data_IF_201904057199
#
_entry.id   IF_201904057199
#
_cell.length_a   1.000
_cell.length_b   1.000
_cell.length_c   1.000
_cell.angle_alpha   90.00
_cell.angle_beta   90.00
_cell.angle_gamma   90.00
#
_symmetry.space_group_name_H-M   'P 1'
#
loop_
_entity.id
_entity.type
_entity.pdbx_description
1 polymer ?
#
# COMPACT_ATOMS: atom_id res chain seq x y z
N UNK A 1 -1.04 23.45 -31.67
CA UNK A 1 -1.62 22.51 -30.73
C UNK A 1 -1.92 23.33 -29.66
N UNK A 2 -2.32 24.43 -28.65
CA UNK A 2 -2.13 24.90 -27.57
C UNK A 2 -1.94 23.85 -26.51
N UNK A 3 -0.84 24.13 -25.80
CA UNK A 3 -0.84 23.46 -24.65
C UNK A 3 -1.01 24.71 -23.45
N UNK A 4 -1.41 25.46 -23.18
CA UNK A 4 -1.63 26.78 -22.57
C UNK A 4 -3.11 27.24 -22.81
N UNK A 5 -4.27 27.71 -21.86
CA UNK A 5 -4.96 28.13 -21.95
C UNK A 5 -4.68 29.80 -20.64
N UNK A 6 -5.74 31.18 -21.44
CA UNK A 6 -5.40 32.43 -20.38
C UNK A 6 -6.99 32.48 -20.42
N UNK A 7 -7.41 32.73 -19.23
CA UNK A 7 -8.80 32.78 -18.82
C UNK A 7 -8.50 33.44 -17.32
N UNK A 8 -9.59 34.62 -17.23
CA UNK A 8 -9.65 35.38 -16.25
C UNK A 8 -7.94 35.98 -15.61
N UNK A 9 -6.60 36.71 -16.57
CA UNK A 9 -5.78 36.74 -16.25
C UNK A 9 -4.48 35.99 -15.69
N UNK A 10 -5.34 34.16 -15.38
CA UNK A 10 -4.55 33.55 -15.50
C UNK A 10 -4.29 32.31 -15.82
N UNK A 11 -3.30 31.58 -16.26
CA UNK A 11 -2.65 30.61 -17.23
C UNK A 11 -3.01 28.84 -16.89
N UNK A 12 -3.83 28.53 -17.79
CA UNK A 12 -3.93 27.40 -17.40
C UNK A 12 -3.36 26.04 -18.49
N UNK A 13 -3.03 24.83 -17.97
CA UNK A 13 -3.12 23.97 -19.23
C UNK A 13 -4.03 23.36 -19.59
N UNK A 14 -4.12 23.07 -20.83
CA UNK A 14 -4.76 22.52 -21.72
C UNK A 14 -4.76 20.95 -21.64
N UNK A 15 -5.26 20.08 -21.83
CA UNK A 15 -5.39 18.37 -21.95
C UNK A 15 -3.76 18.12 -22.40
N UNK A 16 -3.69 18.67 -23.73
CA UNK A 16 -2.19 18.46 -24.22
C UNK A 16 -1.13 19.07 -23.79
N UNK A 17 -1.39 20.27 -22.80
CA UNK A 17 -0.52 20.64 -21.91
C UNK A 17 -0.03 19.77 -20.70
N UNK A 18 -1.19 19.44 -20.40
CA UNK A 18 -0.65 18.45 -19.05
C UNK A 18 -0.31 16.98 -19.50
N UNK A 19 -0.54 16.71 -20.73
CA UNK A 19 0.39 15.59 -21.03
C UNK A 19 1.43 15.85 -21.65
N UNK A 20 2.03 16.83 -22.09
CA UNK A 20 3.11 17.49 -22.22
C UNK A 20 4.20 17.45 -21.20
N UNK A 21 3.22 18.06 -19.84
CA UNK A 21 4.22 18.27 -18.89
C UNK A 21 4.44 16.47 -18.39
N UNK A 22 3.50 15.74 -18.31
CA UNK A 22 4.18 14.44 -17.66
C UNK A 22 5.65 14.23 -18.55
N UNK A 23 5.40 14.20 -19.75
CA UNK A 23 6.54 13.54 -20.27
C UNK A 23 7.88 14.56 -20.05
N UNK A 24 7.77 15.93 -20.09
CA UNK A 24 8.78 16.76 -19.55
C UNK A 24 9.05 16.19 -18.62
N UNK A 25 8.35 16.37 -17.31
CA UNK A 25 8.87 15.94 -16.13
C UNK A 25 9.60 14.77 -16.05
N UNK A 26 9.40 13.58 -17.38
CA UNK A 26 10.03 12.50 -16.78
C UNK A 26 11.47 12.32 -17.50
N UNK A 27 11.51 13.64 -18.82
CA UNK A 27 13.05 13.56 -19.28
C UNK A 27 13.67 14.12 -18.29
N UNK A 28 13.25 15.46 -17.35
CA UNK A 28 13.81 16.46 -16.86
C UNK A 28 14.50 15.27 -15.46
N UNK A 29 13.33 14.59 -14.93
CA UNK A 29 13.62 13.65 -13.64
C UNK A 29 14.83 12.50 -14.21
N UNK A 30 14.76 11.74 -15.64
CA UNK A 30 15.84 11.53 -15.92
C UNK A 30 17.20 11.88 -16.43
N UNK A 31 17.29 12.83 -16.97
CA UNK A 31 17.98 13.83 -16.93
C UNK A 31 18.85 13.89 -15.46
N UNK A 32 18.47 14.37 -14.66
CA UNK A 32 18.91 14.61 -13.25
C UNK A 32 19.41 13.46 -12.41
N UNK A 33 18.75 12.00 -13.04
CA UNK A 33 19.32 11.11 -12.18
C UNK A 33 20.17 10.51 -12.68
N UNK A 34 20.41 10.92 -14.47
CA UNK A 34 21.70 9.99 -15.63
C UNK A 34 23.35 11.66 -14.82
N UNK A 35 22.61 12.10 -13.83
CA UNK A 35 23.87 13.39 -13.42
C UNK A 35 24.12 12.94 -12.21
N UNK A 36 23.59 11.88 -11.23
CA UNK A 36 23.46 11.69 -9.85
C UNK A 36 24.27 9.97 -10.53
N UNK A 37 23.87 9.66 -10.86
CA UNK A 37 24.65 8.11 -11.86
C UNK A 37 26.24 8.17 -11.66
N UNK A 38 26.23 9.54 -12.57
CA UNK A 38 27.57 9.56 -12.92
C UNK A 38 28.48 10.52 -11.60
N UNK A 39 28.13 11.04 -10.95
CA UNK A 39 28.58 11.70 -9.12
C UNK A 39 28.69 10.59 -8.10
N UNK A 40 27.82 9.40 -8.52
CA UNK A 40 28.02 8.47 -7.87
C UNK A 40 28.38 7.33 -8.36
N UNK A 41 29.27 7.12 -9.28
CA UNK A 41 30.19 6.12 -10.05
C UNK A 41 31.50 6.09 -9.16
N UNK A 42 31.53 6.59 -8.02
CA UNK A 42 32.63 6.40 -7.18
C UNK A 42 32.02 6.69 -5.61
N UNK A 43 30.69 6.36 -5.01
CA UNK A 43 30.02 6.39 -4.00
C UNK A 43 29.25 5.90 -3.98
N UNK A 44 29.09 4.93 -3.00
CA UNK A 44 27.98 4.14 -2.50
C UNK A 44 26.19 4.79 -2.58
N UNK A 45 25.77 3.59 -3.69
CA UNK A 45 24.72 4.05 -4.69
C UNK A 45 23.46 4.13 -3.47
N UNK A 46 22.69 5.19 -3.57
CA UNK A 46 21.46 5.59 -3.06
C UNK A 46 20.19 4.85 -3.73
N UNK A 47 19.17 4.27 -2.77
CA UNK A 47 18.04 3.67 -3.02
C UNK A 47 17.16 4.28 -2.56
N UNK A 48 16.22 4.98 -3.00
CA UNK A 48 14.60 5.12 -2.64
C UNK A 48 13.45 4.57 -2.75
N UNK A 49 12.88 4.24 -2.31
CA UNK A 49 11.76 3.36 -2.17
C UNK A 49 10.52 3.87 -1.18
N UNK A 50 9.23 3.31 -2.25
CA UNK A 50 7.96 3.73 -0.64
C UNK A 50 7.73 2.75 -0.62
N UNK A 51 6.63 2.63 0.80
CA UNK A 51 5.91 1.53 1.12
C UNK A 51 4.34 1.94 1.53
N UNK A 52 3.47 1.05 1.01
CA UNK A 52 1.96 1.13 1.99
C UNK A 52 1.98 1.41 2.84
N UNK A 53 0.90 1.94 3.74
CA UNK A 53 0.78 2.13 5.20
C UNK A 53 1.03 1.15 6.24
N UNK A 54 0.42 0.30 5.42
CA UNK A 54 0.30 -1.28 6.21
C UNK A 54 1.84 -1.29 6.44
N UNK A 55 1.66 -1.91 5.45
CA UNK A 55 3.40 -2.77 5.29
C UNK A 55 4.53 -1.72 6.05
N UNK A 56 4.10 -0.47 5.84
CA UNK A 56 5.41 0.23 6.53
C UNK A 56 5.17 0.07 8.46
N UNK A 57 3.68 -0.18 8.44
CA UNK A 57 3.48 -0.10 10.12
C UNK A 57 4.14 -1.31 10.76
N UNK A 58 3.91 -2.57 9.89
CA UNK A 58 3.76 -3.62 10.02
C UNK A 58 5.34 -4.82 9.71
N UNK A 59 6.21 -4.73 8.99
CA UNK A 59 7.67 -4.68 8.59
C UNK A 59 8.48 -3.80 7.65
N UNK A 60 8.35 -2.87 7.98
CA UNK A 60 9.22 -1.68 7.53
C UNK A 60 10.86 -1.52 8.20
N UNK A 61 10.34 -1.94 9.71
CA UNK A 61 11.92 -1.91 10.44
C UNK A 61 12.40 -3.07 10.06
N UNK A 62 11.44 -4.50 10.06
CA UNK A 62 12.66 -5.59 10.03
C UNK A 62 13.52 -4.94 8.67
N UNK A 63 12.69 -4.91 7.49
CA UNK A 63 13.01 -4.89 6.34
C UNK A 63 14.57 -3.99 6.57
N UNK A 64 14.17 -2.63 7.29
CA UNK A 64 15.35 -1.70 6.87
C UNK A 64 16.71 -2.46 8.03
N UNK A 65 16.32 -2.99 8.76
CA UNK A 65 17.46 -3.36 9.77
C UNK A 65 17.95 -4.66 8.97
N UNK A 66 17.19 -5.73 7.86
CA UNK A 66 17.69 -6.66 7.36
C UNK A 66 18.60 -6.09 6.29
N UNK A 67 18.26 -4.70 5.42
CA UNK A 67 19.01 -4.05 4.29
C UNK A 67 20.20 -3.70 5.00
N UNK A 68 20.41 -3.39 6.10
CA UNK A 68 21.61 -2.27 6.74
C UNK A 68 22.51 -3.35 6.60
N UNK A 69 21.82 -4.73 7.49
CA UNK A 69 22.91 -5.66 7.80
C UNK A 69 23.49 -6.73 6.51
N UNK A 70 22.64 -6.46 4.94
CA UNK A 70 23.25 -7.27 3.95
C UNK A 70 23.54 -6.24 2.94
N UNK A 71 23.66 -5.28 3.22
CA UNK A 71 23.81 -4.43 2.30
C UNK A 71 24.27 -2.67 2.89
N UNK A 72 25.45 -2.99 3.97
CA UNK A 72 25.58 -1.71 4.65
C UNK A 72 26.63 -0.24 3.50
N UNK A 73 26.80 -0.55 2.76
CA UNK A 73 27.23 0.10 1.68
C UNK A 73 26.10 1.13 1.27
N UNK A 74 25.61 0.57 0.88
CA UNK A 74 23.89 1.09 0.07
C UNK A 74 22.91 1.91 1.10
N UNK A 75 23.19 3.49 0.77
CA UNK A 75 21.98 4.42 1.45
C UNK A 75 20.71 4.09 0.97
N UNK A 76 19.80 3.86 1.72
CA UNK A 76 18.19 3.41 1.72
C UNK A 76 17.43 4.79 2.43
N UNK A 77 16.47 4.83 1.62
CA UNK A 77 15.73 6.19 2.09
C UNK A 77 14.26 5.48 1.57
N UNK A 78 13.56 5.35 3.05
CA UNK A 78 12.30 4.55 2.72
C UNK A 78 11.07 5.06 3.43
N UNK A 79 9.91 5.91 2.41
CA UNK A 79 9.10 6.46 3.09
C UNK A 79 7.62 5.40 2.79
N UNK A 80 6.56 6.03 3.77
CA UNK A 80 5.55 5.47 3.66
C UNK A 80 4.41 6.38 3.55
N UNK A 81 3.36 6.22 2.07
CA UNK A 81 2.48 6.61 1.78
C UNK A 81 1.22 5.91 1.26
N UNK A 82 0.17 6.67 1.20
CA UNK A 82 -0.97 5.51 0.23
C UNK A 82 -0.15 5.15 -0.93
N UNK A 83 -1.45 4.05 -1.45
CA UNK A 83 -1.05 3.77 -2.98
C UNK A 83 -0.73 4.70 -4.41
N UNK A 84 -1.89 5.81 -4.01
CA UNK A 84 -1.93 7.25 -4.71
C UNK A 84 -1.18 8.51 -4.83
N UNK A 85 -0.60 8.33 -3.53
CA UNK A 85 0.64 9.25 -3.64
C UNK A 85 2.02 8.45 -4.32
N UNK A 86 2.09 7.32 -3.49
CA UNK A 86 2.83 6.62 -4.07
C UNK A 86 3.20 6.42 -5.90
N UNK A 87 2.16 6.49 -6.18
CA UNK A 87 2.38 6.41 -7.88
C UNK A 87 2.97 7.65 -8.23
N UNK A 88 1.81 8.77 -8.23
CA UNK A 88 2.49 10.39 -8.11
C UNK A 88 4.19 10.35 -7.75
N UNK A 89 4.61 9.80 -6.80
CA UNK A 89 6.14 9.66 -6.67
C UNK A 89 6.74 9.08 -7.50
N UNK A 90 6.31 8.03 -8.20
CA UNK A 90 7.22 7.61 -8.96
C UNK A 90 7.08 8.03 -10.39
N UNK A 91 6.07 8.41 -10.34
CA UNK A 91 6.09 9.03 -11.83
C UNK A 91 7.05 10.22 -11.62
N UNK A 92 7.69 11.10 -11.08
CA UNK A 92 8.18 12.01 -10.32
C UNK A 92 9.48 11.78 -10.19
N UNK A 93 9.58 10.42 -10.23
CA UNK A 93 11.32 10.35 -10.22
C UNK A 93 11.37 10.32 -8.38
N UNK A 94 10.69 10.59 -7.82
CA UNK A 94 11.00 10.89 -5.84
C UNK A 94 11.48 9.70 -5.31
N UNK A 95 10.87 8.37 -6.19
CA UNK A 95 10.84 7.26 -5.80
C UNK A 95 11.89 6.18 -7.08
N UNK A 96 12.22 5.17 -6.88
CA UNK A 96 13.03 3.93 -7.81
C UNK A 96 11.90 3.08 -8.03
N UNK A 97 11.92 2.67 -6.48
CA UNK A 97 9.99 1.72 -6.68
C UNK A 97 9.64 1.96 -5.64
N UNK A 98 8.40 0.95 -5.61
CA UNK A 98 7.56 1.21 -4.16
C UNK A 98 7.29 -0.36 -4.20
N UNK A 99 6.46 -0.58 -3.10
CA UNK A 99 5.80 -2.01 -2.45
C UNK A 99 4.58 -1.46 -1.99
N UNK A 100 3.12 -1.94 -2.79
CA UNK A 100 2.00 -0.82 -2.67
C UNK A 100 0.84 -2.52 -2.99
N UNK A 101 -0.04 -2.26 -2.29
CA UNK A 101 -1.46 -3.12 -2.27
C UNK A 101 -2.90 -2.58 -3.41
N UNK A 102 -2.10 -1.47 -4.16
CA UNK A 102 -3.17 -1.05 -5.21
C UNK A 102 -2.14 -0.50 -6.22
N UNK A 103 -2.66 -0.36 -7.78
CA UNK A 103 -2.03 -0.07 -8.56
C UNK A 103 -2.77 0.53 -9.42
N UNK A 104 -3.01 1.80 -10.01
CA UNK A 104 -3.55 1.90 -11.32
C UNK A 104 -3.04 0.89 -12.46
N UNK A 105 -3.75 0.92 -13.73
CA UNK A 105 -3.66 -0.11 -14.52
C UNK A 105 -3.07 1.52 -15.51
N UNK A 106 -1.45 1.06 -15.80
CA UNK A 106 -1.07 2.31 -16.75
C UNK A 106 -0.04 1.95 -17.53
N UNK A 107 0.31 2.20 -18.24
CA UNK A 107 1.09 1.64 -19.39
C UNK A 107 3.00 2.29 -19.05
N UNK A 108 2.70 3.03 -18.07
CA UNK A 108 3.97 3.40 -17.54
C UNK A 108 4.51 2.90 -16.06
N UNK A 109 3.86 2.40 -15.68
CA UNK A 109 4.65 1.37 -14.54
C UNK A 109 4.89 -0.26 -15.38
N UNK A 110 5.83 -0.53 -14.45
CA UNK A 110 5.77 -2.25 -14.84
C UNK A 110 5.71 -2.57 -13.21
N UNK A 111 4.51 -3.87 -12.89
CA UNK A 111 4.19 -3.91 -11.76
C UNK A 111 4.48 -5.76 -11.67
N UNK A 112 4.79 -5.86 -10.53
CA UNK A 112 5.08 -7.78 -10.20
C UNK A 112 4.85 -8.00 -8.96
N UNK A 113 4.00 -8.99 -8.82
CA UNK A 113 3.30 -9.59 -7.48
C UNK A 113 4.40 -10.17 -7.01
N UNK A 114 4.26 -9.74 -6.04
CA UNK A 114 5.27 -9.71 -4.73
C UNK A 114 4.48 -10.50 -3.62
N UNK A 115 3.87 -10.30 -2.81
CA UNK A 115 3.36 -11.34 -1.68
C UNK A 115 1.71 -10.99 -1.32
N UNK A 116 0.89 -11.88 -0.77
CA UNK A 116 -0.44 -11.92 -0.42
C UNK A 116 -0.42 -11.59 1.31
N UNK A 117 -1.73 -11.28 1.89
CA UNK A 117 -1.78 -11.11 3.27
C UNK A 117 -3.59 -11.10 3.45
N UNK A 118 -3.84 -12.04 3.92
CA UNK A 118 -5.21 -12.23 5.26
C UNK A 118 -5.31 -11.01 5.92
N UNK A 119 -6.99 -10.68 5.67
CA UNK A 119 -7.55 -9.80 6.67
C UNK A 119 -8.32 -10.72 7.50
N UNK A 120 -7.95 -10.40 8.58
CA UNK A 120 -9.25 -11.01 9.83
C UNK A 120 -10.41 -10.15 10.22
N UNK A 121 -11.17 -10.82 9.87
CA UNK A 121 -12.69 -9.49 11.07
C UNK A 121 -12.66 -10.25 12.61
N UNK A 122 -12.52 -8.79 13.12
CA UNK A 122 -11.98 -8.83 14.72
C UNK A 122 -13.02 -7.86 15.20
N UNK A 123 -13.63 -8.25 16.40
CA UNK A 123 -14.20 -7.84 17.32
C UNK A 123 -13.64 -7.73 18.89
N UNK A 124 -14.36 -7.25 19.52
CA UNK A 124 -14.15 -7.11 21.30
C UNK A 124 -14.65 -9.03 21.67
N UNK A 125 -14.02 -9.47 22.71
CA UNK A 125 -14.58 -10.95 23.14
C UNK A 125 -16.14 -10.98 23.34
N UNK A 126 -16.96 -10.23 23.75
CA UNK A 126 -18.61 -9.70 24.41
C UNK A 126 -19.15 -8.91 22.97
N UNK A 127 -18.34 -8.83 21.83
CA UNK A 127 -19.19 -8.45 20.53
C UNK A 127 -19.93 -9.80 19.94
N UNK A 128 -21.09 -9.98 19.96
CA UNK A 128 -21.49 -11.40 19.26
C UNK A 128 -21.28 -12.55 20.30
N UNK A 129 -21.37 -12.41 21.47
CA UNK A 129 -21.43 -13.47 22.58
C UNK A 129 -21.88 -14.73 21.99
N UNK A 130 -20.75 -15.71 22.10
CA UNK A 130 -21.56 -17.33 21.76
C UNK A 130 -21.61 -17.18 19.90
N UNK A 131 -20.95 -16.08 19.57
CA UNK A 131 -20.93 -16.24 17.61
C UNK A 131 -19.63 -16.02 16.91
N UNK A 132 -19.16 -17.60 16.59
CA UNK A 132 -17.58 -17.88 16.01
C UNK A 132 -17.63 -17.65 14.71
N UNK A 133 -18.47 -17.19 14.19
CA UNK A 133 -18.99 -17.23 12.58
C UNK A 133 -19.72 -16.64 11.83
N UNK A 134 -19.14 -15.96 10.78
CA UNK A 134 -20.54 -15.19 9.94
C UNK A 134 -20.61 -15.53 8.84
N UNK A 135 -21.55 -15.83 7.90
CA UNK A 135 -21.50 -15.98 6.63
C UNK A 135 -21.08 -14.01 6.16
N UNK A 136 -20.46 -14.04 4.74
CA UNK A 136 -20.33 -12.50 4.43
C UNK A 136 -22.11 -11.63 4.23
N UNK A 137 -23.21 -12.28 4.03
CA UNK A 137 -24.04 -11.31 4.43
C UNK A 137 -24.39 -11.07 5.96
N UNK A 138 -24.30 -12.17 6.67
CA UNK A 138 -24.48 -11.63 8.35
C UNK A 138 -23.38 -10.78 8.07
N UNK A 139 -22.55 -10.65 7.92
CA UNK A 139 -21.15 -9.49 7.93
C UNK A 139 -21.45 -8.34 7.86
N UNK A 140 -21.99 -8.10 6.48
CA UNK A 140 -22.31 -6.71 6.23
C UNK A 140 -23.46 -6.13 6.41
N UNK A 141 -24.15 -6.59 7.68
CA UNK A 141 -25.54 -6.45 8.68
C UNK A 141 -24.94 -6.00 9.65
N UNK A 142 -23.50 -6.27 10.03
CA UNK A 142 -23.27 -5.84 11.40
C UNK A 142 -22.71 -4.43 11.63
N UNK A 143 -22.32 -3.59 12.28
CA UNK A 143 -21.57 -2.68 12.60
C UNK A 143 -20.29 -2.60 12.24
N UNK A 144 -19.52 -2.25 11.06
CA UNK A 144 -18.36 -2.31 10.39
C UNK A 144 -17.51 -1.39 10.72
N UNK A 145 -16.29 -1.44 10.60
CA UNK A 145 -15.53 -0.25 11.34
C UNK A 145 -14.53 -0.17 10.22
N UNK A 146 -14.18 0.62 9.15
CA UNK A 146 -13.65 0.38 7.71
C UNK A 146 -12.63 0.84 7.77
N UNK A 147 -11.62 0.99 6.98
CA UNK A 147 -10.64 1.80 6.24
C UNK A 147 -11.62 2.64 5.18
N UNK A 148 -10.82 3.51 4.72
CA UNK A 148 -11.45 4.95 4.04
C UNK A 148 -11.97 4.31 2.81
N UNK A 149 -12.39 4.99 1.96
CA UNK A 149 -12.65 4.73 0.72
C UNK A 149 -11.18 4.87 -0.34
N UNK A 150 -10.67 4.14 -1.10
CA UNK A 150 -9.47 4.12 -1.77
C UNK A 150 -7.96 3.04 -1.23
N UNK A 151 -8.68 2.92 0.11
CA UNK A 151 -7.63 2.19 0.79
C UNK A 151 -7.42 0.46 -0.04
N UNK A 152 -6.09 -0.18 -0.36
CA UNK A 152 -6.45 -1.30 -0.70
C UNK A 152 -7.08 -2.47 0.64
N UNK A 153 -7.15 -2.36 1.64
CA UNK A 153 -7.99 -3.01 2.99
C UNK A 153 -9.48 -2.89 2.72
N UNK A 154 -9.61 -1.85 2.17
CA UNK A 154 -11.28 -1.41 2.02
C UNK A 154 -11.69 -1.84 0.52
N UNK A 155 -10.97 -1.94 -0.51
CA UNK A 155 -11.16 -2.63 -1.47
C UNK A 155 -11.68 -4.30 -1.97
N UNK A 156 -10.49 -4.82 -0.96
CA UNK A 156 -10.37 -5.93 -0.66
C UNK A 156 -11.60 -6.44 -0.21
N UNK A 157 -12.11 -5.40 1.12
CA UNK A 157 -13.61 -5.36 1.69
C UNK A 157 -14.88 -5.59 0.75
N UNK A 158 -14.57 -4.38 0.26
CA UNK A 158 -15.79 -4.47 -0.76
C UNK A 158 -16.25 -5.19 -1.75
N UNK A 159 -14.86 -5.62 -1.98
CA UNK A 159 -15.13 -6.47 -3.40
C UNK A 159 -15.88 -8.24 -2.87
N UNK A 160 -15.20 -8.60 -1.50
CA UNK A 160 -15.82 -9.77 -1.55
C UNK A 160 -16.50 -9.88 -0.77
N UNK A 161 -17.39 -8.73 -0.30
CA UNK A 161 -19.09 -8.33 0.17
C UNK A 161 -19.85 -8.22 -1.54
N UNK A 162 -19.09 -7.29 -2.34
CA UNK A 162 -19.74 -7.62 -3.59
C UNK A 162 -20.05 -9.24 -4.25
N UNK A 163 -19.37 -9.62 -4.01
CA UNK A 163 -19.00 -11.06 -4.61
C UNK A 163 -20.20 -12.03 -3.42
N UNK A 164 -20.60 -12.08 -2.78
CA UNK A 164 -21.71 -12.14 -1.94
C UNK A 164 -23.32 -11.09 -2.45
N UNK A 165 -23.46 -10.66 -3.13
CA UNK A 165 -24.53 -9.51 -3.45
C UNK A 165 -24.83 -8.77 -2.21
N UNK A 166 -23.60 -8.54 -1.10
CA UNK A 166 -23.76 -7.28 -0.10
C UNK A 166 -22.97 -6.21 -0.54
N UNK A 167 -23.11 -5.36 0.39
CA UNK A 167 -22.60 -3.61 0.51
C UNK A 167 -22.08 -3.40 2.09
N UNK A 168 -21.32 -3.12 2.50
CA UNK A 168 -20.00 -2.27 3.27
C UNK A 168 -20.63 -0.77 3.79
N UNK A 169 -21.72 -1.03 4.64
CA UNK A 169 -21.72 -0.09 5.29
C UNK A 169 -21.48 0.31 6.56
N UNK A 170 -19.92 1.11 6.29
CA UNK A 170 -19.46 1.17 7.65
C UNK A 170 -19.98 2.43 9.00
N UNK A 171 -20.25 1.91 10.03
CA UNK A 171 -20.37 3.07 11.41
C UNK A 171 -19.34 3.59 11.93
N UNK A 172 -18.20 3.36 11.39
CA UNK A 172 -17.00 4.24 11.68
C UNK A 172 -16.17 4.09 9.90
N UNK A 173 -15.77 4.99 9.46
CA UNK A 173 -14.51 5.22 8.53
C UNK A 173 -13.17 6.07 8.71
N UNK A 174 -12.23 4.94 8.53
CA UNK A 174 -10.63 6.10 8.96
C UNK A 174 -9.85 5.68 8.38
N UNK A 175 -8.89 6.82 8.02
CA UNK A 175 -7.39 6.72 7.84
C UNK A 175 -6.60 6.00 8.45
N UNK A 176 -6.68 6.05 9.96
CA UNK A 176 -6.00 5.42 11.44
C UNK A 176 -6.51 3.80 11.48
N UNK A 177 -5.95 2.95 11.60
CA UNK A 177 -5.55 1.75 11.83
C UNK A 177 -5.79 1.90 12.95
N UNK A 178 -5.44 2.57 14.09
CA UNK A 178 -5.13 2.46 15.88
C UNK A 178 -6.63 2.79 15.74
N UNK A 179 -7.01 3.55 15.36
CA UNK A 179 -8.79 4.26 15.48
C UNK A 179 -9.63 2.99 15.48
N UNK A 180 -9.75 2.30 14.67
CA UNK A 180 -10.43 1.40 14.07
C UNK A 180 -9.92 -0.08 15.03
N UNK A 181 -8.95 -0.25 15.42
CA UNK A 181 -8.53 -0.98 16.24
C UNK A 181 -9.27 -0.82 17.75
N UNK A 182 -9.11 0.30 18.47
CA UNK A 182 -9.41 1.15 19.71
C UNK A 182 -11.06 0.88 19.13
N UNK A 183 -11.59 1.52 18.55
CA UNK A 183 -13.30 1.05 18.03
C UNK A 183 -13.46 -0.23 18.61
N UNK A 184 -12.97 -1.29 17.82
CA UNK A 184 -13.37 -2.63 17.34
C UNK A 184 -13.05 -3.10 19.62
N UNK A 185 -11.98 -2.63 20.37
CA UNK A 185 -11.76 -3.09 21.41
C UNK A 185 -12.74 -2.61 22.24
N UNK A 186 -13.50 -1.54 22.06
CA UNK A 186 -14.67 -0.87 22.82
C UNK A 186 -15.91 -1.68 22.50
N UNK A 187 -16.12 -2.67 21.65
CA UNK A 187 -17.00 -3.54 21.51
C UNK A 187 -17.99 -2.94 20.40
N UNK A 188 -17.56 -1.60 19.46
CA UNK A 188 -18.37 -0.80 18.98
C UNK A 188 -18.98 -1.60 17.21
N UNK A 189 -18.21 -2.89 16.69
CA UNK A 189 -18.38 -3.30 16.07
C UNK A 189 -17.04 -4.14 15.51
N UNK A 190 -17.23 -4.49 14.15
CA UNK A 190 -16.45 -5.70 13.71
C UNK A 190 -15.49 -4.67 12.40
N UNK A 191 -14.34 -4.76 12.88
CA UNK A 191 -12.93 -4.03 11.77
C UNK A 191 -12.32 -5.67 10.82
N UNK A 192 -12.18 -5.05 9.82
CA UNK A 192 -11.16 -5.82 9.10
C UNK A 192 -10.10 -5.48 8.91
N UNK A 193 -8.86 -5.95 8.98
CA UNK A 193 -7.67 -5.67 9.37
C UNK A 193 -7.18 -6.89 8.47
N UNK A 194 -5.50 -6.35 8.58
CA UNK A 194 -4.49 -7.18 7.95
C UNK A 194 -4.07 -8.13 9.49
N UNK A 195 -4.01 -9.35 8.94
CA UNK A 195 -4.07 -10.03 10.49
C UNK A 195 -2.65 -10.04 11.01
N UNK A 196 -1.22 -9.18 10.44
CA UNK A 196 -0.67 -8.89 10.86
C UNK A 196 -0.46 -7.40 12.21
N UNK A 197 -1.55 -6.95 11.41
CA UNK A 197 -1.83 -5.81 12.49
C UNK A 197 -2.38 -6.09 13.80
N UNK A 198 -3.80 -7.23 13.75
CA UNK A 198 -4.24 -7.67 14.73
C UNK A 198 -3.78 -8.70 15.51
N UNK A 199 -2.76 -9.56 15.32
CA UNK A 199 -1.89 -10.80 16.08
C UNK A 199 -2.19 -10.32 17.71
N UNK A 200 -0.98 -9.61 17.84
CA UNK A 200 -0.81 -9.01 19.33
C UNK A 200 -1.95 -8.71 20.09
N UNK A 201 -3.23 -8.23 19.37
CA UNK A 201 -4.64 -8.24 20.40
C UNK A 201 -5.31 -9.11 20.61
N UNK A 202 -5.23 -10.69 18.96
CA UNK A 202 -5.44 -11.84 19.72
C UNK A 202 -5.22 -12.11 20.15
N UNK A 203 -3.56 -12.40 20.37
CA UNK A 203 -3.04 -12.71 21.53
C UNK A 203 -2.83 -12.70 22.84
N UNK A 204 -3.27 -11.47 23.18
CA UNK A 204 -3.39 -10.77 24.62
C UNK A 204 -5.36 -10.76 24.61
N UNK A 205 -5.92 -11.74 23.97
CA UNK A 205 -7.24 -11.69 24.34
C UNK A 205 -7.96 -10.37 24.40
N UNK A 206 -7.54 -9.32 23.63
CA UNK A 206 -8.09 -8.23 23.67
C UNK A 206 -8.97 -7.28 22.50
N UNK A 207 -9.28 -8.79 21.76
CA UNK A 207 -10.01 -8.69 19.83
C UNK A 207 -9.97 -10.14 20.35
N UNK A 208 -10.80 -10.65 19.51
CA UNK A 208 -11.04 -11.83 18.90
C UNK A 208 -11.47 -12.33 17.22
N UNK A 209 -11.16 -13.66 16.86
CA UNK A 209 -11.72 -13.48 15.33
C UNK A 209 -12.81 -14.01 15.10
N UNK A 210 -13.20 -13.34 14.12
CA UNK A 210 -15.01 -13.74 13.87
C UNK A 210 -14.53 -14.94 12.46
N UNK A 211 -14.80 -16.29 11.97
CA UNK A 211 -14.36 -16.99 10.91
C UNK A 211 -15.61 -16.52 9.77
N UNK A 212 -15.00 -16.30 8.45
CA UNK A 212 -16.15 -15.87 7.47
C UNK A 212 -16.32 -17.01 6.71
N UNK A 213 -17.22 -17.84 7.04
CA UNK A 213 -17.70 -19.59 6.31
C UNK A 213 -17.67 -19.49 4.64
N UNK A 214 -18.29 -18.45 4.09
CA UNK A 214 -18.33 -18.45 2.44
C UNK A 214 -17.55 -17.87 2.21
N UNK A 215 -16.57 -16.98 2.64
CA UNK A 215 -15.38 -16.54 1.58
C UNK A 215 -14.44 -15.75 2.50
N UNK A 216 -13.04 -15.22 2.21
CA UNK A 216 -12.18 -14.94 2.96
C UNK A 216 -11.43 -13.78 2.08
N UNK A 217 -11.22 -12.71 2.79
CA UNK A 217 -10.72 -11.12 2.16
C UNK A 217 -8.89 -11.01 2.39
N UNK A 218 -8.58 -11.20 1.03
CA UNK A 218 -7.49 -11.36 0.73
C UNK A 218 -6.98 -9.86 -0.19
N UNK A 219 -5.48 -9.26 0.36
CA UNK A 219 -5.06 -8.51 -0.43
C UNK A 219 -3.70 -8.90 -1.01
N UNK A 220 -3.27 -8.49 -2.18
CA UNK A 220 -1.95 -8.73 -2.69
C UNK A 220 -0.73 -7.56 -2.62
N UNK A 221 0.20 -7.74 -2.42
CA UNK A 221 1.07 -6.67 -2.55
C UNK A 221 2.11 -6.33 -3.71
N UNK A 222 2.53 -5.27 -4.28
CA UNK A 222 3.05 -5.24 -5.77
C UNK A 222 4.38 -4.55 -5.30
N UNK A 223 5.61 -5.34 -6.18
CA UNK A 223 6.64 -4.08 -6.64
C UNK A 223 6.07 -3.42 -7.98
N UNK A 224 6.31 -2.00 -7.47
CA UNK A 224 6.06 -1.09 -8.58
C UNK A 224 7.11 -0.01 -8.88
N UNK A 225 7.28 0.11 -10.20
CA UNK A 225 8.54 1.49 -10.60
C UNK A 225 8.14 1.76 -11.98
N UNK A 226 8.68 2.71 -12.19
CA UNK A 226 8.66 3.21 -13.20
C UNK A 226 8.86 2.43 -14.54
N UNK A 227 8.38 2.24 -16.31
CA UNK A 227 8.84 1.15 -17.01
C UNK A 227 10.19 1.66 -17.36
N UNK A 228 10.26 3.02 -17.51
CA UNK A 228 11.72 3.67 -17.88
C UNK A 228 12.71 3.89 -16.90
N UNK A 229 12.45 3.37 -15.92
CA UNK A 229 13.64 3.42 -14.86
C UNK A 229 14.86 2.72 -14.67
N UNK A 230 15.83 3.35 -14.93
CA UNK A 230 17.06 2.44 -14.94
C UNK A 230 17.60 2.24 -13.36
N UNK A 231 17.37 0.92 -13.89
CA UNK A 231 17.86 0.05 -11.86
C UNK A 231 19.51 -0.17 -11.78
N UNK A 232 20.31 0.48 -11.06
CA UNK A 232 21.41 0.37 -11.12
C UNK A 232 21.76 -1.08 -10.14
N UNK A 233 22.73 -1.19 -10.00
CA UNK A 233 22.91 -2.73 -8.92
C UNK A 233 22.70 -2.81 -7.89
N UNK A 234 23.08 -1.56 -7.51
CA UNK A 234 22.84 -1.25 -5.93
C UNK A 234 20.87 -1.60 -5.69
N UNK A 235 20.57 -0.70 -5.91
CA UNK A 235 18.68 -1.05 -6.72
C UNK A 235 18.34 -2.45 -6.67
N UNK A 236 18.90 -3.02 -7.86
CA UNK A 236 18.81 -4.81 -7.52
C UNK A 236 18.50 -5.50 -6.87
N UNK A 237 19.89 -5.34 -6.16
CA UNK A 237 20.27 -6.06 -4.87
C UNK A 237 18.90 -5.88 -3.73
N UNK A 238 18.83 -4.17 -3.32
CA UNK A 238 17.65 -4.02 -3.07
C UNK A 238 16.63 -4.55 -2.26
N UNK A 239 16.10 -4.16 -4.05
CA UNK A 239 14.51 -5.46 -4.79
C UNK A 239 15.15 -6.81 -3.92
N UNK A 240 16.08 -7.35 -4.51
CA UNK A 240 16.17 -8.62 -4.22
C UNK A 240 16.14 -9.25 -2.91
N UNK A 241 16.95 -8.46 -1.86
CA UNK A 241 16.45 -8.59 -0.17
C UNK A 241 15.23 -8.35 0.01
N UNK A 242 14.28 -7.46 -0.70
CA UNK A 242 12.96 -7.37 -0.29
C UNK A 242 12.11 -8.52 -0.67
N UNK A 243 12.39 -8.95 -1.54
CA UNK A 243 11.85 -10.27 -2.14
C UNK A 243 11.78 -11.51 -1.26
N UNK A 244 13.26 -11.11 -0.95
CA UNK A 244 13.60 -12.58 -0.04
C UNK A 244 12.46 -13.04 1.19
N UNK A 245 12.77 -11.37 1.98
CA UNK A 245 12.23 -10.66 3.18
C UNK A 245 10.37 -10.97 3.48
N UNK A 246 9.80 -10.80 1.87
CA UNK A 246 8.49 -10.43 1.92
C UNK A 246 7.86 -11.70 0.98
N UNK A 247 8.51 -12.20 0.58
CA UNK A 247 7.97 -13.26 -0.42
C UNK A 247 8.30 -14.79 0.47
N UNK A 248 9.16 -14.70 1.70
CA UNK A 248 8.91 -16.07 2.24
C UNK A 248 7.81 -16.64 3.13
N UNK A 249 6.75 -15.81 2.86
CA UNK A 249 5.54 -15.66 3.42
C UNK A 249 4.37 -16.11 1.94
N UNK A 250 4.47 -17.03 1.11
CA UNK A 250 3.26 -17.19 0.29
C UNK A 250 2.52 -18.15 1.20
N UNK A 251 1.44 -17.89 0.53
CA UNK A 251 -0.20 -18.35 1.79
C UNK A 251 -0.68 -19.81 1.27
#
# INVERSE_FOLDING_TARGET
MRLFERMNRRVYLTEAGRTLRQYADTVLSQFQESVEVLRESGAQGACRFGVHVTLGETRLAGILAHLAEALPEITVRASIHNSRETERMILQNELDFAVVDNVTVSPHYLVEPLCGEELAAVCAPGYLEGKNSLTLAELAEERLLLRERGSGTRNSVDAGLQGAGATAQPVVESVSTAALLACARAGLGITLLPRSLVVTDLERGDLRELAVEDGGFHRSYFLVRHRSKYLTDGMKRVIRVLREHLGGEQP
#
